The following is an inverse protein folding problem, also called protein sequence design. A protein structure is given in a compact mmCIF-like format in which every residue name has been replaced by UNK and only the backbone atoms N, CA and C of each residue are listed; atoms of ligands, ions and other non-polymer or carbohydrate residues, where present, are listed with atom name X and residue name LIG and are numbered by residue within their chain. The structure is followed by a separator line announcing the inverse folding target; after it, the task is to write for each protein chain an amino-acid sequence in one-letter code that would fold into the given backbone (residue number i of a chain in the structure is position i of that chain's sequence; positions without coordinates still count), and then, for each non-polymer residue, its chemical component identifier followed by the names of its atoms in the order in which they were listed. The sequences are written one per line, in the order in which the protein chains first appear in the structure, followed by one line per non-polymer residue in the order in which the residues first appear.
data_IF_945204004880
#
_entry.id   IF_945204004880
#
_cell.length_a   1.000
_cell.length_b   1.000
_cell.length_c   1.000
_cell.angle_alpha   90.00
_cell.angle_beta   90.00
_cell.angle_gamma   90.00
#
_symmetry.space_group_name_H-M   'P 1'
#
loop_
_entity.id
_entity.type
_entity.pdbx_description
1 polymer ?
#
# COMPACT_ATOMS: atom_id res chain seq x y z
N UNK A 1 11.50 -3.07 68.69
CA UNK A 1 12.22 -3.54 68.46
C UNK A 1 12.20 -2.89 66.46
N UNK A 2 13.50 -2.28 66.09
CA UNK A 2 13.81 -0.71 65.05
C UNK A 2 13.32 -2.09 63.87
N UNK A 3 13.05 -1.52 62.94
CA UNK A 3 13.02 -2.20 61.73
C UNK A 3 13.00 -1.16 60.91
N UNK A 4 14.16 -0.93 60.31
CA UNK A 4 14.83 0.35 59.71
C UNK A 4 14.21 -0.47 57.84
N UNK A 5 13.49 0.56 57.30
CA UNK A 5 13.65 -0.18 55.93
C UNK A 5 14.56 0.78 54.90
N UNK A 6 15.50 -0.01 54.29
CA UNK A 6 16.45 0.70 53.75
C UNK A 6 15.44 1.09 52.02
N UNK A 7 15.86 2.30 52.06
CA UNK A 7 15.16 2.57 50.49
C UNK A 7 16.48 2.11 49.77
N UNK A 8 16.13 1.17 48.91
CA UNK A 8 17.06 0.79 47.32
C UNK A 8 16.30 1.57 46.75
N UNK A 9 16.79 3.02 46.22
CA UNK A 9 17.21 3.72 44.99
C UNK A 9 18.00 2.88 44.01
N UNK A 10 17.17 2.59 42.80
CA UNK A 10 16.88 2.18 41.64
C UNK A 10 17.47 3.20 40.71
N UNK A 11 18.82 4.33 40.35
CA UNK A 11 18.78 4.83 39.17
C UNK A 11 18.68 3.93 38.15
N UNK A 12 17.47 4.42 37.29
CA UNK A 12 17.63 3.70 35.86
C UNK A 12 18.96 4.37 35.43
N UNK A 13 19.26 3.71 34.48
CA UNK A 13 20.21 4.38 33.34
C UNK A 13 19.65 5.46 32.52
N UNK A 14 20.12 6.37 32.70
CA UNK A 14 19.91 7.53 31.44
C UNK A 14 20.34 7.55 30.79
N UNK A 15 19.76 7.18 29.43
CA UNK A 15 19.45 7.79 27.80
C UNK A 15 20.59 6.68 27.46
N UNK A 16 20.31 5.97 26.61
CA UNK A 16 21.21 5.25 25.35
C UNK A 16 21.24 6.70 24.33
N UNK A 17 22.37 7.50 24.21
CA UNK A 17 22.61 8.20 22.97
C UNK A 17 22.49 7.45 21.84
N UNK A 18 21.40 7.62 21.17
CA UNK A 18 20.90 7.32 19.46
C UNK A 18 22.49 7.60 18.69
N UNK A 19 23.18 7.27 18.36
CA UNK A 19 24.39 7.70 17.89
C UNK A 19 23.72 8.25 16.48
N UNK A 20 24.08 9.43 16.03
CA UNK A 20 24.00 10.05 15.23
C UNK A 20 24.43 9.04 13.82
N UNK A 21 23.71 8.69 12.92
CA UNK A 21 23.90 7.77 11.72
C UNK A 21 24.93 8.93 11.12
N UNK A 22 26.46 8.19 10.64
CA UNK A 22 27.58 9.24 10.55
C UNK A 22 26.50 10.02 8.34
N UNK A 23 27.01 10.93 8.59
CA UNK A 23 26.54 11.91 7.47
C UNK A 23 27.27 10.85 6.26
N UNK A 24 26.88 10.30 5.35
CA UNK A 24 27.62 10.07 4.16
C UNK A 24 27.60 11.05 3.18
N UNK A 25 28.24 10.29 2.11
CA UNK A 25 28.18 11.47 0.32
C UNK A 25 27.78 12.44 0.25
N UNK A 26 27.21 13.49 0.28
CA UNK A 26 26.31 14.76 0.33
C UNK A 26 25.46 15.14 1.49
N UNK A 27 26.13 14.73 2.79
CA UNK A 27 25.78 15.27 3.76
C UNK A 27 25.66 16.82 4.11
N UNK A 28 26.87 17.42 3.67
CA UNK A 28 26.41 19.23 3.26
C UNK A 28 25.40 19.48 2.74
N UNK A 29 24.60 18.64 1.46
CA UNK A 29 23.85 19.40 0.60
C UNK A 29 22.41 19.82 1.75
N UNK A 30 22.30 18.99 2.62
CA UNK A 30 21.78 19.27 3.69
C UNK A 30 21.35 20.44 4.41
N UNK A 31 22.50 21.12 4.70
CA UNK A 31 22.58 22.46 5.14
C UNK A 31 21.74 23.39 4.16
N UNK A 32 21.88 23.36 2.90
CA UNK A 32 20.84 24.34 2.10
C UNK A 32 19.71 23.71 1.83
N UNK A 33 19.74 22.57 1.52
CA UNK A 33 18.44 21.76 0.98
C UNK A 33 17.29 20.92 1.90
N UNK A 34 17.35 21.02 2.59
CA UNK A 34 16.78 20.41 3.99
C UNK A 34 15.53 20.48 4.00
N UNK A 35 15.07 21.85 3.43
CA UNK A 35 14.00 22.87 3.93
C UNK A 35 12.87 22.64 3.07
N UNK A 36 13.43 21.59 1.61
CA UNK A 36 12.04 21.38 0.81
C UNK A 36 11.90 19.79 1.50
N UNK A 37 13.02 19.14 1.62
CA UNK A 37 11.90 18.03 1.91
C UNK A 37 11.65 17.24 3.81
N UNK A 38 12.51 17.98 4.43
CA UNK A 38 12.64 18.05 5.93
C UNK A 38 10.70 18.32 6.63
N UNK A 39 10.14 18.92 5.65
CA UNK A 39 8.29 19.34 6.05
C UNK A 39 7.77 18.21 5.83
N UNK A 40 8.39 17.01 5.02
CA UNK A 40 7.25 16.03 4.70
C UNK A 40 7.09 14.74 5.56
N UNK A 41 5.86 14.56 5.55
CA UNK A 41 5.66 13.14 7.10
C UNK A 41 6.69 12.49 6.58
N UNK A 42 7.06 11.65 5.25
CA UNK A 42 7.94 10.33 5.10
C UNK A 42 9.01 11.01 4.65
N UNK A 43 9.99 11.01 4.77
CA UNK A 43 10.95 11.36 4.17
C UNK A 43 11.97 9.90 3.95
N UNK A 44 13.09 9.70 2.89
CA UNK A 44 13.57 8.24 2.25
C UNK A 44 14.83 7.91 3.35
N UNK A 45 15.11 7.07 4.10
CA UNK A 45 15.87 7.27 4.69
C UNK A 45 17.07 7.44 3.79
N UNK A 46 17.61 7.09 2.64
CA UNK A 46 18.62 8.13 2.24
C UNK A 46 18.88 9.26 2.25
N UNK A 47 17.84 10.28 1.99
CA UNK A 47 17.91 11.57 1.95
C UNK A 47 17.97 11.81 3.21
N UNK A 48 16.73 11.26 4.43
CA UNK A 48 17.17 11.58 6.35
C UNK A 48 18.83 11.21 6.54
N UNK A 49 19.56 10.75 5.87
CA UNK A 49 20.70 10.26 6.57
C UNK A 49 21.65 11.02 5.65
N UNK A 50 21.41 12.17 5.00
CA UNK A 50 22.56 12.54 4.11
C UNK A 50 23.33 11.99 2.84
N UNK A 51 22.67 10.78 2.23
CA UNK A 51 23.19 10.29 1.30
C UNK A 51 22.93 10.62 0.20
N UNK A 52 22.94 12.04 -0.29
CA UNK A 52 22.30 12.10 -1.42
C UNK A 52 23.58 12.06 -2.82
N UNK A 53 24.80 11.30 -2.73
CA UNK A 53 25.46 11.09 -3.00
C UNK A 53 25.21 9.74 -3.37
N UNK A 54 24.78 8.88 -2.90
CA UNK A 54 23.79 7.54 -3.52
C UNK A 54 23.14 7.84 -4.66
N UNK A 55 22.09 8.40 -4.83
CA UNK A 55 21.72 8.84 -6.30
C UNK A 55 22.18 9.81 -7.08
N UNK A 56 22.58 11.03 -6.70
CA UNK A 56 23.58 11.95 -7.17
C UNK A 56 25.29 12.31 -7.71
N UNK A 57 25.38 12.46 -8.79
CA UNK A 57 26.55 12.81 -8.65
C UNK A 57 26.80 13.98 -9.73
N UNK A 58 27.69 14.77 -9.11
CA UNK A 58 28.15 16.40 -8.96
C UNK A 58 28.78 16.10 -10.54
N UNK A 59 28.32 16.60 -11.62
CA UNK A 59 28.80 17.01 -12.84
C UNK A 59 29.86 18.71 -12.89
N UNK A 60 28.82 19.21 -12.09
CA UNK A 60 30.09 20.49 -11.83
C UNK A 60 29.31 21.75 -10.29
N UNK A 61 30.39 21.43 -9.67
CA UNK A 61 30.33 22.31 -8.31
C UNK A 61 29.75 23.54 -8.45
N UNK A 62 30.44 24.22 -9.15
CA UNK A 62 30.55 25.98 -9.46
C UNK A 62 28.90 26.05 -9.78
N UNK A 63 28.23 25.11 -10.73
CA UNK A 63 27.49 25.26 -11.52
C UNK A 63 26.16 24.96 -10.82
N UNK A 64 26.38 24.00 -9.72
CA UNK A 64 25.51 23.31 -8.54
C UNK A 64 24.69 22.14 -10.00
N UNK A 65 25.64 21.59 -10.25
CA UNK A 65 24.39 20.45 -11.63
C UNK A 65 25.10 19.32 -10.92
N UNK A 66 24.25 18.11 -11.24
CA UNK A 66 23.96 17.24 -10.78
C UNK A 66 23.42 15.86 -11.85
N UNK A 67 24.50 14.49 -11.78
CA UNK A 67 23.67 13.57 -12.81
C UNK A 67 22.97 12.63 -11.66
N UNK A 68 22.24 11.35 -12.43
CA UNK A 68 22.06 10.32 -12.02
C UNK A 68 22.91 9.10 -11.65
N UNK A 69 23.25 8.37 -10.50
CA UNK A 69 24.46 7.63 -10.24
C UNK A 69 23.95 6.82 -11.59
N UNK A 70 22.71 6.15 -11.67
CA UNK A 70 22.41 5.50 -13.01
C UNK A 70 21.10 5.22 -13.27
N UNK A 71 20.80 4.76 -14.47
CA UNK A 71 19.23 5.24 -15.20
C UNK A 71 18.27 4.61 -14.20
N UNK A 72 17.26 4.75 -14.54
CA UNK A 72 15.64 4.25 -14.42
C UNK A 72 15.66 3.70 -13.35
N UNK A 73 15.40 2.36 -13.64
CA UNK A 73 15.08 1.32 -12.53
C UNK A 73 16.58 0.32 -12.12
N UNK A 74 17.38 1.02 -12.47
CA UNK A 74 18.70 0.39 -12.12
C UNK A 74 19.39 1.06 -10.77
N UNK A 75 19.15 2.29 -11.25
CA UNK A 75 19.47 3.15 -9.47
C UNK A 75 18.57 2.52 -8.60
N UNK A 76 16.90 2.62 -8.73
CA UNK A 76 16.36 2.40 -7.43
C UNK A 76 16.99 0.73 -7.17
N UNK A 77 16.76 -0.26 -8.06
CA UNK A 77 17.64 -1.76 -7.88
C UNK A 77 19.07 -1.76 -6.91
N UNK A 78 19.72 -1.03 -6.56
CA UNK A 78 21.24 -1.20 -5.95
C UNK A 78 20.51 -1.23 -4.60
N UNK A 79 19.44 -0.61 -3.84
CA UNK A 79 18.82 -1.10 -2.81
C UNK A 79 17.92 -2.00 -2.42
N UNK A 80 16.81 -1.57 -3.25
CA UNK A 80 15.40 -2.25 -3.77
C UNK A 80 15.23 -3.58 -4.48
N UNK A 81 14.67 -4.65 -3.66
CA UNK A 81 14.64 -5.90 -4.50
C UNK A 81 13.80 -5.38 -5.74
N UNK A 82 13.91 -6.52 -6.86
CA UNK A 82 13.22 -6.25 -8.40
C UNK A 82 11.88 -6.27 -7.67
N UNK A 83 11.08 -5.54 -8.81
CA UNK A 83 9.14 -5.50 -8.85
C UNK A 83 8.72 -6.30 -9.64
N UNK A 84 9.76 -6.85 -10.95
CA UNK A 84 9.58 -6.66 -12.36
C UNK A 84 9.54 -8.29 -12.82
N UNK A 85 9.06 -9.39 -11.29
CA UNK A 85 9.78 -10.85 -11.66
C UNK A 85 8.45 -12.19 -11.43
N UNK A 86 7.50 -11.06 -11.34
CA UNK A 86 6.34 -12.18 -11.46
C UNK A 86 5.13 -11.66 -12.84
N UNK A 87 4.24 -13.09 -12.29
CA UNK A 87 3.87 -13.04 -13.78
C UNK A 87 3.11 -12.02 -14.71
N UNK A 88 2.15 -11.22 -13.42
CA UNK A 88 1.35 -10.17 -13.70
C UNK A 88 2.13 -8.75 -13.77
N UNK A 89 3.05 -8.21 -14.42
CA UNK A 89 3.88 -6.70 -14.54
C UNK A 89 2.53 -5.56 -14.43
N UNK A 90 3.47 -4.46 -13.98
CA UNK A 90 2.53 -3.24 -13.76
C UNK A 90 3.57 -2.57 -15.13
N UNK A 91 3.02 -2.45 -16.32
CA UNK A 91 3.80 -1.39 -17.40
C UNK A 91 4.37 -0.18 -17.16
N UNK A 92 4.08 0.55 -15.96
CA UNK A 92 5.26 1.55 -16.02
C UNK A 92 6.78 0.78 -15.22
N UNK A 93 6.33 -0.30 -14.32
CA UNK A 93 7.50 -0.73 -13.70
C UNK A 93 8.58 -1.79 -14.33
N UNK A 94 7.98 -2.40 -15.44
CA UNK A 94 8.66 -2.51 -17.09
C UNK A 94 9.68 -1.70 -17.15
N UNK A 95 9.13 -0.19 -17.78
CA UNK A 95 9.33 0.53 -18.23
C UNK A 95 10.51 1.58 -17.59
N UNK A 96 10.81 1.07 -16.01
CA UNK A 96 11.10 1.56 -14.83
C UNK A 96 10.91 3.43 -14.60
N UNK A 97 9.35 3.73 -14.87
CA UNK A 97 8.86 4.81 -14.81
C UNK A 97 8.66 4.37 -12.97
N UNK A 98 9.66 4.41 -12.30
CA UNK A 98 9.23 4.37 -11.05
C UNK A 98 9.33 6.07 -9.74
N UNK A 99 9.28 7.04 -11.12
CA UNK A 99 9.10 8.49 -10.55
C UNK A 99 7.66 9.15 -10.92
N UNK A 100 7.49 8.10 -11.59
CA UNK A 100 6.01 8.84 -11.75
C UNK A 100 4.81 8.32 -11.00
N UNK A 101 5.34 7.61 -10.30
CA UNK A 101 4.41 7.14 -8.65
C UNK A 101 5.27 7.79 -7.62
N UNK A 102 6.36 7.57 -7.54
CA UNK A 102 7.39 7.80 -5.99
C UNK A 102 7.98 8.75 -5.93
N UNK A 103 7.96 9.80 -5.15
CA UNK A 103 8.98 10.56 -4.61
C UNK A 103 9.85 9.96 -4.01
N UNK A 104 11.24 10.38 -4.71
CA UNK A 104 12.46 9.80 -4.15
C UNK A 104 13.19 10.04 -2.85
N UNK A 105 12.83 11.71 -2.57
CA UNK A 105 13.17 12.22 -1.31
C UNK A 105 12.28 12.06 -0.49
N UNK A 106 10.96 12.37 -0.41
CA UNK A 106 10.27 13.00 0.58
C UNK A 106 8.53 12.95 -0.04
N UNK A 107 7.55 12.62 0.89
CA UNK A 107 6.24 12.92 0.25
C UNK A 107 5.16 12.75 1.84
N UNK A 108 4.48 13.80 1.79
CA UNK A 108 3.25 13.37 2.80
C UNK A 108 2.26 12.27 2.12
N UNK A 109 2.93 11.32 1.65
CA UNK A 109 1.50 10.06 1.06
C UNK A 109 2.44 9.09 1.27
N UNK A 110 1.39 7.75 1.53
CA UNK A 110 1.75 6.68 1.97
C UNK A 110 2.82 6.03 1.23
N UNK A 111 3.89 5.34 1.36
CA UNK A 111 4.69 4.77 0.32
C UNK A 111 5.18 5.84 -0.56
N UNK A 112 5.60 6.79 0.35
CA UNK A 112 6.24 8.28 -0.87
C UNK A 112 5.37 8.71 -1.85
N UNK A 113 4.63 8.47 -2.30
CA UNK A 113 3.61 8.70 -3.29
C UNK A 113 3.94 10.23 -3.68
N UNK A 114 3.70 10.44 -4.96
CA UNK A 114 3.40 11.90 -5.28
C UNK A 114 2.02 12.72 -4.79
N UNK A 115 1.20 11.59 -4.86
CA UNK A 115 -0.46 12.26 -4.54
C UNK A 115 -0.87 10.82 -3.75
N UNK A 116 -2.12 11.04 -3.02
CA UNK A 116 -2.97 9.66 -2.47
C UNK A 116 -2.85 8.78 -3.52
N UNK A 117 -2.93 6.80 -2.93
CA UNK A 117 -3.16 6.09 -3.47
C UNK A 117 -4.27 6.31 -4.46
N UNK A 118 -5.20 7.03 -4.14
CA UNK A 118 -6.44 7.00 -5.19
C UNK A 118 -6.21 7.92 -6.58
N UNK A 119 -5.73 8.83 -6.29
CA UNK A 119 -5.28 10.08 -6.81
C UNK A 119 -4.28 9.35 -8.04
N UNK A 120 -3.22 8.64 -7.66
CA UNK A 120 -2.33 8.18 -7.99
C UNK A 120 -2.64 7.09 -9.41
N UNK A 121 -3.33 6.37 -8.52
CA UNK A 121 -4.18 5.50 -9.85
C UNK A 121 -5.26 5.65 -10.47
N UNK A 122 -5.61 7.27 -10.37
CA UNK A 122 -6.88 7.26 -11.44
C UNK A 122 -6.22 8.46 -12.27
N UNK A 123 -5.31 9.00 -12.04
CA UNK A 123 -4.33 9.75 -13.15
C UNK A 123 -4.48 9.16 -14.80
N UNK A 124 -4.27 7.30 -14.70
CA UNK A 124 -4.26 6.68 -15.71
C UNK A 124 -5.44 6.02 -15.64
N UNK A 125 -5.76 5.49 -14.83
CA UNK A 125 -7.39 4.18 -14.54
C UNK A 125 -8.28 5.08 -14.33
N UNK A 126 -8.87 6.08 -15.50
CA UNK A 126 -9.89 6.91 -15.13
C UNK A 126 -11.36 6.01 -14.50
N UNK A 127 -12.21 6.65 -13.89
CA UNK A 127 -12.93 5.97 -13.18
C UNK A 127 -13.41 4.88 -13.96
N UNK A 128 -14.00 5.04 -14.97
CA UNK A 128 -14.90 4.12 -15.98
C UNK A 128 -14.73 2.79 -15.87
N UNK A 129 -13.51 2.18 -15.46
CA UNK A 129 -12.89 0.68 -15.11
C UNK A 129 -13.16 0.49 -13.60
N UNK A 130 -13.34 1.36 -12.66
CA UNK A 130 -13.21 1.71 -11.14
C UNK A 130 -14.36 2.14 -11.00
N UNK A 131 -15.85 2.18 -11.32
CA UNK A 131 -16.98 3.42 -11.53
C UNK A 131 -18.06 3.48 -10.78
N UNK A 132 -17.65 2.24 -9.63
CA UNK A 132 -18.51 2.29 -8.54
C UNK A 132 -18.22 3.21 -7.54
N UNK A 133 -17.58 3.63 -7.75
CA UNK A 133 -17.20 4.99 -6.87
C UNK A 133 -18.26 6.03 -6.74
N UNK A 134 -19.49 6.23 -7.54
CA UNK A 134 -20.60 6.56 -7.80
C UNK A 134 -21.70 5.29 -7.26
N UNK A 135 -21.70 4.18 -7.30
CA UNK A 135 -22.87 2.98 -7.35
C UNK A 135 -23.11 3.52 -5.57
N UNK A 136 -24.78 2.99 -5.67
CA UNK A 136 -25.04 3.26 -4.43
C UNK A 136 -24.47 2.39 -3.16
N UNK A 137 -24.19 1.50 -3.50
CA UNK A 137 -23.44 0.31 -3.02
C UNK A 137 -22.12 0.07 -3.00
N UNK A 138 -21.36 0.86 -2.62
CA UNK A 138 -19.62 1.13 -2.77
C UNK A 138 -19.43 -0.08 -1.66
N UNK A 139 -17.82 -0.35 -2.36
CA UNK A 139 -16.94 -1.41 -0.99
C UNK A 139 -16.15 -0.56 0.16
N UNK A 140 -17.04 -0.81 1.45
CA UNK A 140 -15.81 -0.07 2.28
C UNK A 140 -14.33 0.51 1.79
N UNK A 141 -13.48 -0.88 1.26
CA UNK A 141 -12.32 -0.55 1.21
C UNK A 141 -11.86 0.51 0.15
N UNK A 142 -12.80 0.64 -0.51
CA UNK A 142 -12.30 2.14 -1.87
C UNK A 142 -13.15 3.64 -1.20
N UNK A 143 -13.56 3.57 -0.10
CA UNK A 143 -13.13 4.74 0.51
C UNK A 143 -11.75 5.67 0.68
N UNK A 144 -11.07 6.54 0.06
CA UNK A 144 -9.81 7.18 0.06
C UNK A 144 -9.81 7.71 1.73
N UNK A 145 -10.77 8.08 2.30
CA UNK A 145 -11.21 8.95 3.36
C UNK A 145 -10.74 7.98 4.40
N UNK A 146 -11.57 6.53 4.74
CA UNK A 146 -11.42 6.04 5.39
C UNK A 146 -10.14 4.33 5.40
N UNK A 147 -9.55 4.64 3.84
CA UNK A 147 -8.66 3.44 3.54
C UNK A 147 -7.63 4.51 2.84
N UNK A 148 -6.50 5.10 3.57
CA UNK A 148 -5.53 5.25 2.63
C UNK A 148 -4.89 4.69 1.65
N UNK A 149 -5.02 3.15 1.87
CA UNK A 149 -4.43 2.25 0.97
C UNK A 149 -5.08 1.94 -0.31
N UNK A 150 -6.38 2.85 -0.29
CA UNK A 150 -7.12 2.32 -1.54
C UNK A 150 -6.42 1.63 -2.65
N UNK A 151 -7.44 0.65 -3.40
CA UNK A 151 -6.72 -0.03 -4.64
C UNK A 151 -5.81 -1.15 -4.20
N UNK A 152 -4.30 -0.52 -3.24
CA UNK A 152 -3.49 -1.24 -2.61
C UNK A 152 -3.70 -2.49 -1.57
N UNK A 153 -4.93 -2.12 -0.65
CA UNK A 153 -5.48 -3.15 0.13
C UNK A 153 -5.34 -4.62 -0.42
N UNK A 154 -6.26 -4.23 -1.85
CA UNK A 154 -6.10 -5.80 -2.84
C UNK A 154 -4.95 -5.86 -4.05
N UNK A 155 -4.63 -5.25 -4.35
CA UNK A 155 -3.96 -4.95 -5.47
C UNK A 155 -2.09 -4.81 -4.97
N UNK A 156 -1.74 -5.62 -5.83
CA UNK A 156 -0.33 -5.40 -6.03
C UNK A 156 0.51 -4.21 -7.06
N UNK A 157 0.55 -2.80 -6.70
CA UNK A 157 0.65 -1.64 -7.61
C UNK A 157 2.18 -2.28 -8.45
N UNK A 158 2.70 -3.49 -8.61
CA UNK A 158 4.02 -3.27 -9.23
C UNK A 158 3.92 -4.83 -10.20
N UNK A 159 3.55 -5.69 -8.96
CA UNK A 159 3.41 -6.73 -9.39
C UNK A 159 2.55 -8.08 -9.15
N UNK A 160 2.38 -9.09 -9.70
CA UNK A 160 1.45 -10.50 -8.59
C UNK A 160 2.16 -11.60 -9.99
N UNK A 161 1.66 -12.63 -9.30
CA UNK A 161 1.12 -14.01 -10.25
C UNK A 161 0.17 -14.33 -10.52
N UNK A 162 -1.09 -13.38 -10.14
CA UNK A 162 -2.06 -13.17 -9.95
C UNK A 162 -3.18 -12.09 -11.00
N UNK A 163 -3.92 -12.66 -11.80
CA UNK A 163 -4.77 -12.10 -12.42
C UNK A 163 -5.00 -10.55 -11.71
N UNK A 164 -4.94 -8.95 -12.52
CA UNK A 164 -5.17 -7.93 -12.39
C UNK A 164 -4.56 -7.69 -10.85
N UNK A 165 -3.33 -8.57 -10.73
CA UNK A 165 -2.03 -8.22 -10.01
C UNK A 165 -3.00 -8.21 -8.70
N UNK A 166 -3.78 -8.85 -8.19
CA UNK A 166 -4.38 -9.51 -6.60
C UNK A 166 -2.95 -10.21 -5.81
N UNK A 167 -3.15 -9.31 -4.60
CA UNK A 167 -1.75 -10.23 -3.68
C UNK A 167 -1.94 -11.36 -3.24
N UNK A 168 -3.14 -12.23 -3.62
CA UNK A 168 -3.23 -13.55 -3.18
C UNK A 168 -4.22 -14.43 -4.13
N UNK A 169 -4.40 -15.63 -3.80
CA UNK A 169 -5.01 -16.44 -4.90
C UNK A 169 -6.06 -17.27 -3.83
N UNK A 170 -6.94 -18.19 -4.21
CA UNK A 170 -8.55 -17.73 -4.80
C UNK A 170 -8.72 -16.24 -4.70
N UNK A 171 -9.46 -15.44 -5.40
CA UNK A 171 -9.28 -14.14 -4.90
C UNK A 171 -10.47 -13.90 -3.71
N UNK A 172 -11.10 -14.91 -2.96
CA UNK A 172 -11.23 -15.05 -1.46
C UNK A 172 -10.60 -15.21 -0.39
N UNK A 173 -9.06 -14.96 -0.79
CA UNK A 173 -7.80 -15.21 0.42
C UNK A 173 -7.73 -13.35 0.51
N UNK A 174 -7.71 -12.96 -0.45
CA UNK A 174 -7.62 -10.91 -0.45
C UNK A 174 -8.81 -10.87 0.50
N UNK A 175 -10.01 -11.31 0.30
CA UNK A 175 -11.13 -11.46 0.67
C UNK A 175 -11.30 -11.28 2.07
N UNK A 176 -10.91 -12.31 2.55
CA UNK A 176 -10.83 -12.58 4.20
C UNK A 176 -9.53 -12.10 4.79
N UNK A 177 -8.89 -11.19 4.13
CA UNK A 177 -7.79 -10.00 4.77
C UNK A 177 -8.49 -9.46 5.58
N UNK A 178 -9.75 -8.87 5.29
CA UNK A 178 -10.89 -7.91 5.94
C UNK A 178 -12.54 -8.68 6.55
N UNK A 179 -13.08 -9.47 5.73
CA UNK A 179 -14.07 -10.24 6.05
C UNK A 179 -14.12 -11.55 6.74
N UNK A 180 -13.10 -11.52 7.69
CA UNK A 180 -12.76 -12.01 8.63
C UNK A 180 -13.78 -12.22 9.87
N UNK A 181 -14.57 -11.01 10.05
CA UNK A 181 -15.16 -10.74 11.21
C UNK A 181 -16.37 -10.23 11.16
N UNK A 182 -16.95 -9.70 11.84
CA UNK A 182 -18.51 -9.08 11.20
C UNK A 182 -18.12 -7.76 11.10
N UNK A 183 -18.73 -6.88 10.36
CA UNK A 183 -17.92 -5.79 9.77
C UNK A 183 -19.48 -4.84 9.75
N UNK A 184 -19.36 -3.52 10.71
CA UNK A 184 -20.46 -2.82 10.60
C UNK A 184 -20.41 -1.53 9.18
N UNK A 185 -21.72 -1.50 8.43
CA UNK A 185 -21.55 -0.38 7.19
C UNK A 185 -22.70 0.00 7.45
N UNK A 186 -22.91 1.09 6.82
CA UNK A 186 -24.22 2.03 6.46
C UNK A 186 -25.12 1.32 6.10
N UNK A 187 -25.28 0.22 5.54
CA UNK A 187 -26.49 -0.23 5.33
C UNK A 187 -26.46 -1.82 6.03
N UNK A 188 -26.14 -2.34 6.71
CA UNK A 188 -26.41 -2.78 7.72
C UNK A 188 -24.93 -3.54 8.11
N UNK A 189 -24.58 -4.71 8.87
CA UNK A 189 -23.75 -5.72 9.37
C UNK A 189 -23.31 -6.46 7.90
N UNK A 190 -22.21 -7.05 8.15
CA UNK A 190 -22.00 -7.94 6.64
C UNK A 190 -21.17 -9.06 7.80
N UNK A 191 -21.94 -9.91 8.04
CA UNK A 191 -21.45 -11.29 8.63
C UNK A 191 -19.81 -11.71 8.32
N UNK A 192 -19.36 -12.33 9.61
CA UNK A 192 -18.31 -13.25 9.55
C UNK A 192 -17.81 -13.89 8.19
N UNK A 193 -17.56 -13.40 6.80
CA UNK A 193 -17.63 -14.91 5.86
C UNK A 193 -16.81 -15.71 5.72
N UNK A 194 -15.69 -15.26 6.61
CA UNK A 194 -14.26 -16.53 6.74
C UNK A 194 -14.83 -17.59 7.58
N UNK A 195 -15.26 -17.01 8.90
CA UNK A 195 -16.15 -18.12 9.38
C UNK A 195 -17.09 -18.75 9.11
N UNK A 196 -18.57 -18.27 8.03
CA UNK A 196 -18.80 -19.21 7.68
C UNK A 196 -18.73 -19.82 6.16
N UNK A 197 -17.78 -19.65 5.78
CA UNK A 197 -16.83 -20.82 4.64
C UNK A 197 -16.15 -21.69 5.22
N UNK A 198 -15.25 -21.52 6.61
CA UNK A 198 -14.71 -22.03 7.20
C UNK A 198 -15.90 -23.74 7.73
N UNK A 199 -16.99 -22.66 8.13
CA UNK A 199 -18.23 -23.94 9.20
C UNK A 199 -18.98 -24.23 8.34
N UNK A 200 -19.23 -24.08 6.96
CA UNK A 200 -20.08 -24.80 6.02
C UNK A 200 -19.56 -25.43 5.17
N UNK A 201 -18.63 -26.48 5.34
CA UNK A 201 -17.98 -27.42 4.41
C UNK A 201 -18.62 -27.37 2.77
N UNK A 202 -17.80 -28.02 1.90
CA UNK A 202 -18.18 -27.86 0.56
C UNK A 202 -19.38 -29.22 0.54
N UNK A 203 -19.64 -30.23 1.07
CA UNK A 203 -20.42 -30.56 1.03
C UNK A 203 -22.13 -30.75 1.38
N UNK A 204 -21.89 -29.28 2.16
CA UNK A 204 -23.02 -28.84 2.30
C UNK A 204 -23.91 -27.62 1.29
N UNK A 205 -23.62 -27.64 -0.23
CA UNK A 205 -24.35 -27.16 -1.46
C UNK A 205 -23.72 -25.61 -1.42
N UNK A 206 -22.32 -25.30 -0.88
CA UNK A 206 -21.93 -24.15 -1.86
C UNK A 206 -21.89 -23.94 -3.09
N UNK A 207 -22.59 -22.98 -3.01
CA UNK A 207 -22.73 -22.78 -5.33
C UNK A 207 -20.86 -22.74 -5.36
N UNK A 208 -21.42 -23.08 -6.51
CA UNK A 208 -19.96 -23.23 -7.42
C UNK A 208 -19.00 -22.48 -7.64
N UNK A 209 -19.28 -21.27 -7.81
CA UNK A 209 -18.20 -20.22 -7.46
C UNK A 209 -17.46 -19.51 -6.09
N UNK A 210 -18.46 -19.90 -4.98
CA UNK A 210 -17.99 -19.78 -3.12
C UNK A 210 -16.90 -20.90 -3.13
N UNK A 211 -17.48 -22.60 -3.76
CA UNK A 211 -16.61 -23.37 -3.49
C UNK A 211 -15.08 -23.16 -3.97
N UNK A 212 -14.99 -22.39 -5.33
CA UNK A 212 -13.50 -22.07 -6.01
C UNK A 212 -12.75 -20.92 -4.99
N UNK A 213 -13.34 -20.20 -4.77
CA UNK A 213 -12.84 -19.10 -4.18
C UNK A 213 -13.51 -18.31 -5.13
N UNK A 214 -13.99 -18.00 -5.90
CA UNK A 214 -14.19 -17.51 -6.94
C UNK A 214 -15.69 -15.76 -6.18
N UNK A 215 -15.58 -15.49 -5.52
CA UNK A 215 -16.78 -14.29 -5.01
C UNK A 215 -16.73 -13.53 -5.78
N UNK A 216 -15.81 -13.04 -6.88
CA UNK A 216 -15.90 -11.88 -8.17
C UNK A 216 -16.79 -12.17 -9.06
N UNK A 217 -17.23 -13.88 -8.86
CA UNK A 217 -18.12 -14.12 -9.97
C UNK A 217 -19.70 -13.32 -9.72
N UNK A 218 -19.71 -13.46 -8.87
CA UNK A 218 -21.26 -12.93 -7.66
C UNK A 218 -20.95 -11.50 -7.78
N UNK A 219 -20.06 -10.72 -6.90
CA UNK A 219 -19.80 -9.55 -6.72
C UNK A 219 -19.20 -9.17 -7.72
N UNK A 220 -19.30 -8.10 -7.81
CA UNK A 220 -18.79 -6.38 -7.97
C UNK A 220 -17.68 -5.85 -7.16
N UNK A 221 -16.27 -6.16 -6.70
CA UNK A 221 -15.45 -5.73 -5.47
C UNK A 221 -15.04 -4.06 -5.75
N UNK A 222 -15.56 -3.72 -6.85
CA UNK A 222 -15.25 -2.15 -6.98
C UNK A 222 -17.05 -1.42 -6.14
N UNK A 223 -17.67 -2.24 -6.45
CA UNK A 223 -19.50 -1.69 -6.28
C UNK A 223 -20.14 -2.13 -7.22
N UNK A 224 -21.46 -1.71 -6.85
CA UNK A 224 -22.22 -1.78 -7.37
C UNK A 224 -23.94 -1.09 -7.13
N UNK A 225 -24.60 -0.92 -8.23
CA UNK A 225 -26.02 -0.40 -7.62
C UNK A 225 -26.74 -1.70 -7.15
N UNK A 226 -26.59 -2.45 -7.25
CA UNK A 226 -27.19 -3.67 -6.44
C UNK A 226 -26.78 -4.03 -4.93
N UNK A 227 -27.23 -4.44 -4.46
CA UNK A 227 -27.11 -4.82 -2.73
C UNK A 227 -25.88 -6.06 -2.52
N UNK A 228 -25.70 -5.69 -1.75
CA UNK A 228 -24.34 -6.46 -1.04
C UNK A 228 -23.49 -6.29 -2.41
N UNK A 229 -23.16 -5.45 -3.08
CA UNK A 229 -22.22 -5.93 -4.22
C UNK A 229 -22.59 -6.53 -5.47
N UNK A 230 -23.52 -6.66 -5.90
CA UNK A 230 -24.13 -8.11 -6.86
C UNK A 230 -23.67 -7.26 -8.01
N UNK A 231 -23.54 -7.90 -8.90
CA UNK A 231 -23.19 -7.84 -10.00
C UNK A 231 -24.59 -7.64 -11.09
N UNK A 232 -25.61 -8.42 -10.28
CA UNK A 232 -27.17 -8.10 -11.12
C UNK A 232 -27.81 -8.29 -9.51
N UNK A 233 -29.18 -7.85 -9.47
CA UNK A 233 -29.80 -8.30 -8.36
C UNK A 233 -30.89 -9.20 -8.43
N UNK A 234 -30.73 -10.04 -7.03
CA UNK A 234 -31.83 -11.01 -6.54
C UNK A 234 -33.09 -11.12 -7.01
N UNK A 235 -33.84 -12.00 -7.75
CA UNK A 235 -33.13 -13.39 -7.89
C UNK A 235 -32.49 -13.66 -9.47
N UNK A 236 -32.39 -12.61 -10.30
CA UNK A 236 -31.94 -12.06 -11.32
C UNK A 236 -30.00 -12.77 -11.43
N UNK A 237 -29.17 -12.50 -10.49
CA UNK A 237 -28.00 -13.34 -10.21
C UNK A 237 -28.01 -14.42 -10.45
N UNK A 238 -28.90 -15.28 -9.65
CA UNK A 238 -29.05 -16.55 -10.26
C UNK A 238 -29.35 -17.61 -11.17
N UNK A 239 -29.49 -16.84 -11.99
CA UNK A 239 -29.87 -17.37 -13.47
C UNK A 239 -28.32 -17.10 -14.43
N UNK A 240 -27.22 -16.86 -14.09
CA UNK A 240 -26.69 -16.33 -14.97
C UNK A 240 -24.76 -17.26 -14.39
#
# INVERSE_FOLDING_TARGET
MRAAFCALLFALPTGAAVRKAPAGPGGDCASCHAEEYAKKQIIHPPVKNGLCGACHVSTSESEHTFALAADGKQLCRQCHGPRDTQKVLHNPVNEGLCLFCHDPHASDNYARLRRTVFDTCTTCHPSKRIQNASAFTKHGALDPAQNPKVCVACHDAHQSDHEKRLKEWPPMNVCFGCHNQTLDTPTGKIMNMKQWVESNPENEMRHGPVREGMCPKCHEPHGTDNWRMLKASFPGISQR
#
